data_IF_789884831504
#
_entry.id   IF_789884831504
#
_cell.length_a   1.000
_cell.length_b   1.000
_cell.length_c   1.000
_cell.angle_alpha   90.00
_cell.angle_beta   90.00
_cell.angle_gamma   90.00
#
_symmetry.space_group_name_H-M   'P 1'
#
loop_
_entity.id
_entity.type
_entity.pdbx_description
1 polymer ?
#
# COMPACT_ATOMS: atom_id res chain seq x y z
N UNK A 1 3.19 -15.84 12.03
CA UNK A 1 3.13 -14.24 11.97
C UNK A 1 3.50 -13.31 13.40
N UNK A 2 3.83 -12.38 13.53
CA UNK A 2 4.59 -11.45 14.59
C UNK A 2 3.05 -10.79 14.81
N UNK A 3 2.18 -10.08 16.51
CA UNK A 3 1.11 -10.05 16.92
C UNK A 3 0.75 -8.74 16.47
N UNK A 4 1.51 -8.07 16.10
CA UNK A 4 0.78 -6.98 15.15
C UNK A 4 0.34 -7.33 13.91
N UNK A 5 1.13 -7.98 12.96
CA UNK A 5 0.63 -9.09 11.34
C UNK A 5 -0.80 -9.47 11.58
N UNK A 6 -1.10 -9.75 12.83
CA UNK A 6 -1.84 -10.82 13.23
C UNK A 6 -3.20 -10.23 13.40
N UNK A 7 -2.82 -8.77 14.56
CA UNK A 7 -4.03 -7.69 14.74
C UNK A 7 -4.25 -7.02 13.51
N UNK A 8 -3.30 -6.57 12.67
CA UNK A 8 -3.88 -5.89 11.22
C UNK A 8 -4.75 -6.45 10.70
N UNK A 9 -4.26 -7.76 10.55
CA UNK A 9 -5.49 -8.82 9.98
C UNK A 9 -6.85 -9.07 10.03
N UNK A 10 -6.39 -9.13 11.72
CA UNK A 10 -7.96 -9.34 12.30
C UNK A 10 -8.86 -8.20 11.86
N UNK A 11 -8.32 -6.48 12.02
CA UNK A 11 -8.69 -5.66 12.22
C UNK A 11 -9.18 -5.52 10.68
N UNK A 12 -8.69 -5.94 9.78
CA UNK A 12 -9.05 -5.37 7.97
C UNK A 12 -10.08 -7.10 7.87
N UNK A 13 -10.56 -8.43 8.43
CA UNK A 13 -11.43 -9.37 8.32
C UNK A 13 -12.95 -8.74 8.60
N UNK A 14 -12.67 -7.89 9.70
CA UNK A 14 -13.62 -7.35 10.82
C UNK A 14 -13.92 -6.40 9.70
N UNK A 15 -13.45 -5.43 9.46
CA UNK A 15 -13.84 -4.27 8.89
C UNK A 15 -13.99 -4.31 7.51
N UNK A 16 -14.01 -5.29 6.51
CA UNK A 16 -14.25 -6.07 5.79
C UNK A 16 -16.36 -6.60 5.63
N UNK A 17 -16.12 -7.30 6.69
CA UNK A 17 -17.28 -8.07 7.14
C UNK A 17 -18.17 -6.77 7.89
N UNK A 18 -18.02 -5.97 7.79
CA UNK A 18 -18.70 -4.37 8.49
C UNK A 18 -19.30 -3.87 7.04
N UNK A 19 -18.13 -3.43 6.23
CA UNK A 19 -18.94 -2.70 5.17
C UNK A 19 -19.34 -3.82 3.78
N UNK A 20 -19.09 -5.10 4.25
CA UNK A 20 -20.06 -5.87 3.34
C UNK A 20 -19.21 -5.73 1.75
N UNK A 21 -17.61 -5.56 2.24
CA UNK A 21 -17.23 -5.72 0.56
C UNK A 21 -15.62 -5.35 0.76
N UNK A 22 -14.87 -5.48 0.16
CA UNK A 22 -13.35 -5.76 0.15
C UNK A 22 -12.31 -6.48 -1.10
N UNK A 23 -11.13 -6.46 -1.09
CA UNK A 23 -10.39 -7.40 -1.66
C UNK A 23 -9.35 -7.54 -0.85
N UNK A 24 -9.90 -8.83 0.14
CA UNK A 24 -9.03 -9.26 0.99
C UNK A 24 -7.64 -9.74 0.64
N UNK A 25 -7.87 -10.96 -0.03
CA UNK A 25 -6.32 -11.37 -0.69
C UNK A 25 -5.23 -10.19 -1.27
N UNK A 26 -5.95 -8.49 -1.53
CA UNK A 26 -4.60 -7.75 -2.07
C UNK A 26 -4.59 -7.13 -0.59
N UNK A 27 -5.37 -6.58 0.25
CA UNK A 27 -5.30 -6.38 1.67
C UNK A 27 -3.89 -6.82 2.28
N UNK A 28 -3.98 -8.59 2.23
CA UNK A 28 -3.62 -9.39 3.28
C UNK A 28 -2.50 -9.34 2.52
N UNK A 29 -1.90 -9.00 1.28
CA UNK A 29 -0.54 -8.93 0.11
C UNK A 29 0.37 -8.19 1.04
N UNK A 30 -0.17 -6.69 1.31
CA UNK A 30 0.17 -5.17 0.97
C UNK A 30 0.43 -5.11 2.58
N UNK A 31 -0.29 -5.50 3.86
CA UNK A 31 -0.67 -5.15 5.35
C UNK A 31 0.36 -4.87 5.82
N UNK A 32 1.74 -5.70 5.61
CA UNK A 32 3.26 -5.90 5.97
C UNK A 32 4.20 -4.17 5.75
N UNK A 33 3.74 -4.47 4.37
CA UNK A 33 4.71 -3.42 3.61
C UNK A 33 3.96 -2.14 4.25
N UNK A 34 2.54 -1.79 4.81
CA UNK A 34 2.02 -0.86 4.95
C UNK A 34 2.52 -0.45 6.39
N UNK A 35 2.14 -0.93 6.56
CA UNK A 35 2.78 -1.03 8.31
C UNK A 35 4.14 -0.65 8.44
N UNK A 36 5.15 -1.56 8.15
CA UNK A 36 6.42 -1.32 8.31
C UNK A 36 6.79 0.43 7.54
N UNK A 37 6.26 1.15 6.68
CA UNK A 37 6.14 2.19 6.57
C UNK A 37 5.71 3.52 7.60
N UNK A 38 4.63 3.01 7.86
CA UNK A 38 4.19 4.13 8.75
C UNK A 38 4.61 3.55 10.19
N UNK A 39 5.20 2.90 10.68
CA UNK A 39 5.56 2.76 11.65
C UNK A 39 7.44 2.53 11.80
N UNK A 40 7.83 2.28 10.70
CA UNK A 40 9.29 2.05 10.78
C UNK A 40 10.08 3.65 10.37
N UNK A 41 9.76 3.96 8.88
CA UNK A 41 10.48 4.37 7.65
C UNK A 41 9.68 6.08 7.74
N UNK A 42 8.40 6.16 7.78
CA UNK A 42 8.01 7.45 7.14
C UNK A 42 8.30 8.73 9.05
N UNK A 43 8.39 9.89 7.90
CA UNK A 43 8.38 11.09 9.09
C UNK A 43 7.05 11.16 8.71
N UNK A 44 6.39 10.29 9.68
CA UNK A 44 5.04 10.67 9.70
C UNK A 44 3.89 10.42 11.21
N UNK A 45 3.09 11.23 11.50
CA UNK A 45 2.61 11.03 12.69
C UNK A 45 1.14 11.35 12.43
N UNK A 46 0.25 10.46 13.36
CA UNK A 46 -1.10 11.26 13.44
C UNK A 46 -1.27 12.62 13.73
N UNK A 47 -0.50 13.06 14.41
CA UNK A 47 -0.20 14.37 15.28
C UNK A 47 0.11 15.82 14.03
N UNK A 48 0.80 15.10 13.34
CA UNK A 48 1.76 15.87 12.00
C UNK A 48 0.97 15.48 10.64
N UNK A 49 -0.30 15.10 10.44
CA UNK A 49 -0.78 14.63 9.54
C UNK A 49 -1.40 15.23 8.30
N UNK A 50 -0.94 16.51 8.83
CA UNK A 50 -1.11 17.81 7.76
C UNK A 50 -0.10 18.83 7.42
N UNK A 51 1.26 18.39 8.07
CA UNK A 51 2.48 19.08 8.15
C UNK A 51 2.83 18.63 6.68
N UNK A 52 3.63 20.18 6.23
CA UNK A 52 4.01 19.76 4.81
C UNK A 52 5.11 18.86 4.66
N UNK A 53 5.85 18.83 5.81
CA UNK A 53 7.70 18.99 5.80
C UNK A 53 7.49 17.33 5.86
N UNK A 54 6.00 16.46 5.96
CA UNK A 54 6.13 14.94 6.42
C UNK A 54 6.50 14.10 5.32
N UNK A 55 6.09 12.86 5.49
CA UNK A 55 6.33 11.62 4.31
C UNK A 55 4.97 11.52 3.85
N UNK A 56 4.70 11.30 2.85
CA UNK A 56 3.06 10.99 1.89
C UNK A 56 3.57 9.62 1.60
N UNK A 57 2.28 8.73 1.97
CA UNK A 57 1.97 7.77 1.17
C UNK A 57 1.17 7.46 0.24
N UNK A 58 0.86 7.17 -1.07
CA UNK A 58 -0.02 6.95 -2.27
C UNK A 58 -0.37 5.77 -2.17
N UNK A 59 -1.45 4.93 -1.83
CA UNK A 59 -1.96 3.86 -2.56
C UNK A 59 -2.82 3.84 -4.25
N UNK A 60 -1.97 3.03 -5.12
CA UNK A 60 -2.21 3.12 -6.21
C UNK A 60 -3.39 1.79 -6.29
N UNK A 61 -3.22 1.30 -5.77
CA UNK A 61 -3.51 -0.46 -6.09
C UNK A 61 -5.06 -0.07 -5.16
N UNK A 62 -6.12 0.41 -5.47
CA UNK A 62 -7.48 1.07 -4.59
C UNK A 62 -8.00 -0.36 -4.43
N UNK A 63 -8.10 -1.44 -4.67
CA UNK A 63 -8.60 -2.82 -4.42
C UNK A 63 -8.44 -2.80 -2.91
N UNK A 64 -6.90 -2.36 -2.80
CA UNK A 64 -6.19 -3.20 -1.10
C UNK A 64 -6.48 -1.60 -0.50
N UNK A 65 -7.28 -0.32 -1.00
CA UNK A 65 -7.53 0.60 0.45
C UNK A 65 -7.72 0.26 1.58
N UNK A 66 -8.68 -0.69 2.17
CA UNK A 66 -9.00 -0.91 3.03
C UNK A 66 -7.45 -1.50 4.18
N UNK A 67 -6.77 -1.72 3.63
CA UNK A 67 -5.15 -2.01 4.70
C UNK A 67 -4.77 -0.81 5.05
N UNK A 68 -5.47 0.56 4.35
CA UNK A 68 -4.23 1.84 4.98
C UNK A 68 -5.36 1.52 6.93
N UNK A 69 -6.91 1.45 6.91
CA UNK A 69 -8.06 2.05 8.11
C UNK A 69 -6.80 0.67 9.49
N UNK A 70 -6.90 -0.44 9.22
CA UNK A 70 -6.16 -0.99 10.29
C UNK A 70 -4.74 -0.50 10.87
N UNK A 71 -4.06 0.21 9.60
CA UNK A 71 -2.66 0.86 10.40
C UNK A 71 -2.55 2.05 10.31
N UNK A 72 -3.52 3.27 9.83
CA UNK A 72 -4.38 4.29 10.91
C UNK A 72 -5.15 4.23 11.84
N UNK A 73 -5.04 3.49 12.13
CA UNK A 73 -6.13 3.07 13.39
C UNK A 73 -5.03 2.91 14.68
N UNK A 74 -3.94 1.88 14.42
CA UNK A 74 -3.05 1.55 15.17
C UNK A 74 -2.14 2.74 15.46
N UNK A 75 -2.13 3.67 14.57
CA UNK A 75 -0.62 4.41 14.33
C UNK A 75 -1.76 6.02 15.19
N UNK A 76 -3.26 5.73 15.14
CA UNK A 76 -4.13 7.13 16.48
C UNK A 76 -4.60 7.57 15.96
N UNK A 77 -4.46 7.85 14.10
CA UNK A 77 -5.53 8.72 13.50
C UNK A 77 -6.79 8.75 13.40
N UNK A 78 -7.32 7.44 13.62
CA UNK A 78 -8.71 6.71 13.87
C UNK A 78 -8.72 6.03 14.37
N UNK A 79 -10.29 5.93 15.35
CA UNK A 79 -10.77 5.03 16.35
C UNK A 79 -11.15 3.79 15.32
N UNK A 80 -11.54 2.62 16.05
CA UNK A 80 -12.03 1.36 15.33
C UNK A 80 -13.58 1.65 15.40
N UNK A 81 -13.89 2.32 16.23
CA UNK A 81 -15.28 2.31 16.89
C UNK A 81 -15.82 3.17 15.89
N UNK A 82 -15.18 4.38 15.19
CA UNK A 82 -15.71 5.28 14.18
C UNK A 82 -15.47 4.56 13.26
N UNK A 83 -14.64 4.29 12.81
CA UNK A 83 -14.52 3.12 11.41
C UNK A 83 -15.49 2.53 11.46
N UNK A 84 -15.70 1.14 11.90
CA UNK A 84 -16.41 0.41 12.23
C UNK A 84 -17.90 0.36 12.30
N UNK A 85 -18.55 1.65 12.57
CA UNK A 85 -19.52 2.43 12.40
C UNK A 85 -20.14 2.31 11.29
N UNK A 86 -18.80 3.14 10.23
CA UNK A 86 -19.43 4.12 9.54
C UNK A 86 -19.01 3.11 7.85
N UNK A 87 -18.08 2.66 8.03
CA UNK A 87 -17.28 1.92 6.50
C UNK A 87 -18.28 1.90 5.99
N UNK A 88 -18.15 1.68 4.65
CA UNK A 88 -19.35 0.92 3.83
C UNK A 88 -20.26 1.93 3.32
N UNK A 89 -20.99 2.46 4.58
CA UNK A 89 -22.46 3.40 4.33
C UNK A 89 -22.64 4.41 3.25
N UNK A 90 -23.34 4.74 2.62
CA UNK A 90 -23.69 5.71 1.90
C UNK A 90 -23.53 6.89 2.20
N UNK A 91 -22.24 8.28 1.85
CA UNK A 91 -21.95 8.96 1.85
C UNK A 91 -20.76 9.07 2.89
N UNK A 92 -20.33 8.17 3.51
CA UNK A 92 -19.40 7.95 4.53
C UNK A 92 -18.09 8.73 3.60
N UNK A 93 -17.23 8.48 5.16
CA UNK A 93 -15.83 9.03 4.55
C UNK A 93 -15.28 7.93 4.38
N UNK A 94 -15.28 7.13 5.19
CA UNK A 94 -14.45 5.46 5.19
C UNK A 94 -15.12 4.51 4.17
N UNK A 95 -14.73 4.42 2.91
CA UNK A 95 -14.87 3.41 2.00
C UNK A 95 -13.88 2.92 1.19
N UNK A 96 -14.27 1.96 0.91
CA UNK A 96 -12.89 0.88 -0.14
C UNK A 96 -12.32 1.75 -1.41
N UNK A 97 -12.68 2.72 -1.91
CA UNK A 97 -12.11 4.21 -2.87
C UNK A 97 -12.32 4.97 -2.00
N UNK A 98 -10.81 5.37 -1.54
CA UNK A 98 -10.48 6.69 -0.73
C UNK A 98 -11.19 7.71 -1.30
N UNK A 99 -11.61 9.13 -0.96
CA UNK A 99 -12.12 10.25 -1.43
C UNK A 99 -11.29 11.17 0.11
N UNK A 100 -10.10 11.87 -0.65
CA UNK A 100 -9.20 12.67 -0.26
C UNK A 100 -9.81 13.99 0.46
N UNK A 101 -10.72 14.63 0.06
CA UNK A 101 -11.66 15.46 0.63
C UNK A 101 -12.56 15.66 1.71
N UNK A 102 -12.63 14.60 1.69
CA UNK A 102 -13.01 13.48 2.94
C UNK A 102 -12.26 13.27 4.66
N UNK A 103 -10.78 13.77 4.46
CA UNK A 103 -9.79 13.87 5.26
C UNK A 103 -9.15 15.05 5.84
N UNK A 104 -9.73 16.19 5.72
CA UNK A 104 -9.42 16.92 5.97
C UNK A 104 -7.98 17.37 6.87
N UNK A 105 -8.19 16.17 7.91
CA UNK A 105 -7.21 15.95 8.99
C UNK A 105 -5.91 15.47 8.15
N UNK A 106 -5.67 14.59 7.24
CA UNK A 106 -4.55 14.07 5.96
C UNK A 106 -4.71 12.48 6.64
N UNK A 107 -4.16 11.87 5.75
CA UNK A 107 -3.71 10.64 6.50
C UNK A 107 -4.56 9.40 5.01
N UNK A 108 -5.18 10.08 4.28
CA UNK A 108 -5.55 9.87 3.49
C UNK A 108 -4.98 10.70 2.08
N UNK A 109 -4.27 10.36 0.97
CA UNK A 109 -3.36 11.37 0.64
C UNK A 109 -4.37 11.36 -1.33
N UNK A 110 -5.05 10.31 -1.64
CA UNK A 110 -5.15 10.48 -3.02
C UNK A 110 -6.72 9.43 -2.67
N UNK A 111 -7.17 9.85 -4.27
CA UNK A 111 -8.53 9.14 -4.52
C UNK A 111 -8.02 8.24 -4.70
N UNK A 112 -8.30 6.92 -4.38
CA UNK A 112 -8.05 5.54 -5.17
C UNK A 112 -9.35 4.89 -5.88
N UNK A 113 -8.77 3.84 -6.74
CA UNK A 113 -9.66 3.45 -7.75
C UNK A 113 -9.05 2.95 -9.15
N UNK A 114 -8.85 3.86 -9.83
CA UNK A 114 -8.39 3.15 -11.14
C UNK A 114 -7.06 2.91 -11.24
N UNK A 115 -6.46 1.96 -11.50
CA UNK A 115 -5.50 1.42 -11.77
C UNK A 115 -4.10 2.13 -12.40
N UNK A 116 -3.05 2.28 -12.07
CA UNK A 116 -2.46 3.17 -12.86
C UNK A 116 -1.85 4.39 -12.56
N UNK A 117 -3.07 4.86 -11.82
CA UNK A 117 -3.29 6.46 -11.44
C UNK A 117 -2.31 6.82 -10.30
N UNK A 118 -2.16 6.18 -9.28
CA UNK A 118 -1.66 6.64 -7.90
C UNK A 118 0.12 6.77 -8.35
N UNK A 119 0.75 6.40 -9.17
CA UNK A 119 1.91 6.37 -9.69
C UNK A 119 2.26 8.12 -10.34
N UNK A 120 1.62 8.62 -11.35
CA UNK A 120 1.65 9.46 -11.68
C UNK A 120 1.42 10.65 -10.75
N UNK A 121 0.77 10.72 -9.62
CA UNK A 121 -0.08 11.48 -8.64
C UNK A 121 1.10 11.12 -7.52
N UNK A 122 1.70 10.18 -7.05
CA UNK A 122 2.82 10.42 -6.58
C UNK A 122 4.32 11.21 -6.98
N UNK A 123 4.38 10.59 -8.08
CA UNK A 123 5.71 11.20 -8.75
C UNK A 123 5.42 13.36 -8.92
N UNK A 124 3.78 13.51 -9.21
CA UNK A 124 3.74 15.10 -9.31
C UNK A 124 4.08 15.70 -7.59
N UNK A 125 3.58 14.94 -6.52
CA UNK A 125 4.12 15.45 -5.31
C UNK A 125 5.58 15.27 -4.86
N UNK A 126 5.97 14.21 -5.25
CA UNK A 126 7.81 14.01 -5.29
C UNK A 126 8.57 15.09 -5.79
N UNK A 127 7.82 15.73 -6.74
CA UNK A 127 8.20 16.66 -7.89
C UNK A 127 8.08 18.02 -7.58
N UNK A 128 6.97 18.41 -7.00
CA UNK A 128 6.90 19.43 -6.11
C UNK A 128 7.60 19.62 -4.93
N UNK A 129 7.69 18.84 -4.36
CA UNK A 129 8.18 18.30 -2.36
C UNK A 129 9.74 19.23 -3.19
N UNK A 130 10.38 17.92 -4.49
CA UNK A 130 11.83 18.69 -4.74
C UNK A 130 12.24 20.47 -5.22
N UNK A 131 11.00 20.85 -6.03
CA UNK A 131 10.94 22.03 -6.37
C UNK A 131 11.05 22.98 -4.98
N UNK A 132 9.88 22.61 -3.79
CA UNK A 132 10.21 23.95 -2.76
C UNK A 132 11.23 23.17 -1.94
N UNK A 133 11.90 22.26 -2.03
CA UNK A 133 13.03 21.87 -1.58
C UNK A 133 12.79 21.08 0.08
N UNK A 134 11.58 20.42 -0.11
CA UNK A 134 11.23 20.39 1.13
C UNK A 134 11.78 19.24 1.54
N UNK A 135 12.13 18.18 2.83
CA UNK A 135 12.73 16.85 3.19
C UNK A 135 12.02 15.65 3.02
N UNK A 136 10.76 16.31 2.37
CA UNK A 136 9.62 15.04 2.40
C UNK A 136 9.89 14.12 1.22
N UNK A 137 9.55 12.75 1.63
CA UNK A 137 10.10 11.75 0.48
C UNK A 137 8.39 11.09 0.58
N UNK A 138 8.34 10.82 -0.76
CA UNK A 138 7.18 9.90 -1.66
C UNK A 138 7.33 8.75 -1.40
N UNK A 139 5.87 7.57 -1.04
CA UNK A 139 5.81 6.43 -1.28
C UNK A 139 5.06 6.11 -1.93
N UNK A 140 4.87 5.29 -3.01
CA UNK A 140 3.56 4.75 -4.07
C UNK A 140 3.83 3.21 -3.65
N UNK A 141 2.30 2.84 -3.43
CA UNK A 141 2.25 0.85 -3.39
C UNK A 141 1.14 0.74 -4.56
N UNK A 142 1.73 0.14 -5.85
CA UNK A 142 1.30 -0.33 -6.66
C UNK A 142 1.15 -2.01 -7.11
N UNK A 143 0.55 -2.83 -7.28
CA UNK A 143 0.10 -3.81 -7.53
C UNK A 143 0.67 -4.57 -8.91
N UNK A 144 1.46 -5.53 -9.12
CA UNK A 144 2.15 -6.01 -10.44
C UNK A 144 1.21 -6.09 -11.39
N UNK A 145 -0.27 -5.95 -11.34
CA UNK A 145 -1.04 -6.19 -12.57
C UNK A 145 -1.06 -4.50 -12.92
N UNK A 146 -0.81 -2.97 -12.52
CA UNK A 146 -0.76 -1.83 -12.57
C UNK A 146 -0.20 -1.95 -13.70
N UNK A 147 0.88 -2.32 -13.71
CA UNK A 147 2.13 -2.59 -14.89
C UNK A 147 1.45 -2.70 -16.35
N UNK A 148 0.01 -2.99 -16.46
CA UNK A 148 -0.41 -3.60 -17.71
C UNK A 148 -0.88 -1.71 -17.93
N UNK A 149 -0.82 -1.19 -17.05
CA UNK A 149 -1.38 0.42 -17.37
C UNK A 149 0.15 1.60 -18.60
N UNK A 150 -0.55 2.26 -19.16
CA UNK A 150 0.92 2.68 -19.97
C UNK A 150 1.03 4.18 -19.10
N UNK A 151 0.25 4.61 -18.07
CA UNK A 151 0.48 5.49 -16.87
C UNK A 151 1.79 5.16 -16.26
N UNK A 152 1.75 4.23 -15.86
CA UNK A 152 2.93 3.37 -15.04
C UNK A 152 4.31 3.87 -15.64
N UNK A 153 4.60 3.53 -17.00
CA UNK A 153 5.79 3.86 -17.39
C UNK A 153 6.23 5.27 -17.83
N UNK A 154 5.43 5.69 -18.14
CA UNK A 154 5.46 7.09 -18.30
C UNK A 154 5.28 7.97 -17.16
N UNK A 155 5.21 7.63 -15.91
CA UNK A 155 5.42 8.23 -14.98
C UNK A 155 6.71 7.85 -14.66
N UNK A 156 7.80 6.33 -14.40
CA UNK A 156 8.75 6.03 -14.16
C UNK A 156 9.96 6.81 -15.55
N UNK A 157 9.51 6.89 -16.61
CA UNK A 157 10.09 7.89 -16.81
C UNK A 157 10.10 9.33 -16.94
N UNK A 158 8.90 9.99 -16.66
CA UNK A 158 9.47 11.40 -16.47
C UNK A 158 10.22 11.23 -14.49
N UNK A 159 10.00 10.29 -13.52
CA UNK A 159 10.27 9.76 -12.34
C UNK A 159 12.27 10.11 -12.83
N UNK A 160 12.60 9.52 -13.30
CA UNK A 160 13.43 9.27 -13.74
C UNK A 160 14.49 10.26 -14.38
N UNK A 161 13.92 11.09 -15.88
CA UNK A 161 14.38 12.09 -15.98
C UNK A 161 14.30 13.69 -15.07
N UNK A 162 13.90 13.76 -14.31
CA UNK A 162 13.46 14.67 -13.08
C UNK A 162 14.31 14.39 -11.88
N UNK A 163 14.88 12.74 -12.24
CA UNK A 163 15.95 12.72 -11.00
C UNK A 163 15.11 12.79 -9.58
N UNK A 164 13.79 12.13 -9.27
CA UNK A 164 13.54 12.11 -8.08
C UNK A 164 13.46 11.00 -6.92
N UNK A 165 14.80 11.73 -6.49
CA UNK A 165 15.37 10.96 -5.32
C UNK A 165 14.75 10.98 -4.14
N UNK A 166 13.49 11.04 -3.91
CA UNK A 166 13.08 11.37 -2.79
C UNK A 166 11.66 10.91 -3.07
N UNK A 167 11.42 9.93 -4.24
CA UNK A 167 10.22 8.90 -4.56
C UNK A 167 10.64 7.42 -4.28
N UNK A 168 10.22 6.96 -3.89
CA UNK A 168 10.06 5.40 -3.78
C UNK A 168 8.93 4.75 -4.19
N UNK A 169 8.57 3.96 -5.67
CA UNK A 169 7.73 3.31 -6.02
C UNK A 169 7.89 1.39 -5.38
N UNK A 170 6.72 0.87 -4.96
CA UNK A 170 6.83 -0.08 -4.33
C UNK A 170 5.67 -0.96 -4.96
N UNK A 171 6.22 -1.98 -5.67
CA UNK A 171 5.53 -3.30 -6.82
C UNK A 171 5.50 -4.46 -5.30
N UNK A 172 3.94 -4.46 -4.92
CA UNK A 172 2.93 -5.70 -4.65
C UNK A 172 3.16 -6.60 -5.83
N UNK A 173 4.43 -7.30 -5.61
CA UNK A 173 4.67 -8.41 -6.51
C UNK A 173 3.96 -9.81 -6.25
N UNK A 174 2.94 -10.04 -6.21
CA UNK A 174 2.09 -11.11 -5.54
C UNK A 174 1.66 -11.88 -6.90
N UNK A 175 2.20 -11.88 -7.89
CA UNK A 175 2.06 -12.73 -9.31
C UNK A 175 0.15 -12.63 -9.82
N UNK A 176 -0.40 -11.65 -9.36
CA UNK A 176 -1.87 -11.24 -9.88
C UNK A 176 -2.15 -11.42 -11.33
N UNK A 177 -0.67 -10.56 -11.83
CA UNK A 177 -0.94 -10.23 -13.16
C UNK A 177 -0.54 -11.39 -14.13
N UNK A 178 0.33 -12.70 -13.51
CA UNK A 178 1.27 -13.57 -14.09
C UNK A 178 0.12 -14.97 -15.02
N UNK A 179 -1.48 -14.78 -14.84
CA UNK A 179 -2.25 -15.45 -15.28
C UNK A 179 -3.05 -14.61 -16.32
N UNK A 180 -2.85 -13.49 -16.84
CA UNK A 180 -2.65 -12.29 -17.78
C UNK A 180 -1.97 -11.97 -18.97
N UNK A 181 -0.75 -11.86 -18.45
CA UNK A 181 0.59 -11.18 -19.46
C UNK A 181 1.35 -11.51 -18.29
N UNK A 182 2.84 -12.30 -19.00
CA UNK A 182 4.21 -12.12 -18.62
C UNK A 182 5.02 -11.12 -18.46
N UNK A 183 4.91 -10.22 -17.35
CA UNK A 183 5.53 -9.38 -16.80
C UNK A 183 7.06 -9.05 -17.00
N UNK A 184 7.68 -10.66 -17.20
CA UNK A 184 9.07 -10.84 -17.27
C UNK A 184 9.56 -10.02 -15.61
N UNK A 185 11.14 -9.85 -16.00
CA UNK A 185 11.96 -9.22 -14.70
C UNK A 185 11.38 -7.84 -14.42
N UNK A 186 10.38 -7.56 -13.68
CA UNK A 186 9.92 -6.22 -13.26
C UNK A 186 11.03 -5.70 -12.83
N UNK A 187 12.38 -6.11 -11.85
CA UNK A 187 13.73 -5.31 -11.50
C UNK A 187 14.33 -5.01 -12.43
N UNK A 188 14.83 -5.24 -13.06
CA UNK A 188 15.28 -5.37 -14.47
C UNK A 188 14.94 -3.83 -15.24
N UNK A 189 13.65 -3.94 -15.61
CA UNK A 189 12.65 -3.21 -16.14
C UNK A 189 13.13 -1.61 -15.21
N UNK A 190 12.18 -1.77 -14.80
CA UNK A 190 12.32 -0.67 -13.58
C UNK A 190 14.00 0.07 -13.42
N UNK A 191 15.20 -0.87 -13.29
CA UNK A 191 16.58 -0.26 -13.36
C UNK A 191 17.01 0.73 -14.60
N UNK A 192 16.34 -0.12 -15.60
CA UNK A 192 16.76 0.06 -17.39
C UNK A 192 15.77 2.00 -17.74
N UNK A 193 14.45 1.67 -16.54
CA UNK A 193 13.77 3.11 -16.47
C UNK A 193 14.85 4.59 -15.63
N UNK A 194 16.23 3.47 -14.83
CA UNK A 194 16.99 4.60 -14.46
C UNK A 194 16.68 4.86 -12.48
N UNK A 195 15.68 3.44 -12.35
CA UNK A 195 15.78 3.36 -10.86
C UNK A 195 16.58 2.63 -10.14
N UNK A 196 17.02 3.22 -8.45
CA UNK A 196 17.44 2.03 -7.61
C UNK A 196 16.81 0.84 -7.13
N UNK A 197 16.87 -0.14 -8.01
CA UNK A 197 15.89 -1.37 -7.36
C UNK A 197 16.66 -2.33 -6.52
N UNK A 198 15.70 -3.01 -5.59
CA UNK A 198 16.03 -4.11 -4.61
C UNK A 198 14.55 -4.68 -4.52
N UNK A 199 14.77 -6.01 -4.39
CA UNK A 199 14.17 -7.05 -4.03
C UNK A 199 14.21 -7.52 -2.53
N UNK A 200 12.66 -7.36 -2.25
CA UNK A 200 12.68 -7.83 -0.59
C UNK A 200 11.38 -9.36 -0.29
N UNK A 201 11.55 -9.80 0.92
CA UNK A 201 10.44 -10.73 0.90
C UNK A 201 9.78 -9.84 1.37
N UNK A 202 8.19 -9.18 1.07
CA UNK A 202 7.21 -8.19 1.66
C UNK A 202 6.28 -8.64 2.96
N UNK A 203 6.46 -10.18 3.04
CA UNK A 203 6.22 -10.45 4.81
C UNK A 203 7.07 -10.39 5.73
N UNK A 204 8.25 -10.45 5.57
CA UNK A 204 9.30 -10.13 6.53
C UNK A 204 9.33 -8.53 6.60
N UNK A 205 8.75 -7.95 8.12
CA UNK A 205 8.88 -6.62 8.14
C UNK A 205 9.87 -6.07 8.49
N UNK A 206 11.63 -6.77 8.98
CA UNK A 206 12.46 -6.78 9.22
C UNK A 206 13.31 -6.39 8.36
N UNK A 207 13.12 -6.99 6.83
CA UNK A 207 13.81 -7.51 5.38
C UNK A 207 13.38 -6.01 4.88
N UNK A 208 12.26 -5.71 5.18
CA UNK A 208 11.11 -4.26 4.40
C UNK A 208 11.82 -2.85 5.34
N UNK A 209 11.92 -3.27 6.63
CA UNK A 209 12.33 -1.73 7.04
C UNK A 209 14.43 -1.91 7.19
N UNK A 210 14.62 -2.65 6.97
CA UNK A 210 16.34 -2.56 6.56
C UNK A 210 15.90 -2.16 4.62
N UNK A 211 15.33 -2.79 3.83
CA UNK A 211 15.40 -2.50 2.07
C UNK A 211 15.38 -0.90 2.09
N UNK A 212 14.15 -0.46 2.71
CA UNK A 212 13.64 0.91 2.93
C UNK A 212 14.54 1.86 3.40
N UNK A 213 15.12 1.72 4.48
CA UNK A 213 16.45 1.92 5.13
C UNK A 213 17.40 2.46 4.06
N UNK A 214 17.91 1.21 3.53
CA UNK A 214 19.32 1.05 2.55
C UNK A 214 19.12 2.34 1.26
N UNK A 215 17.91 2.14 0.89
CA UNK A 215 17.26 2.96 -0.44
C UNK A 215 17.15 4.41 -0.35
N UNK A 216 16.52 4.74 0.99
CA UNK A 216 16.64 5.86 1.76
C UNK A 216 17.77 6.45 1.70
N UNK A 217 18.82 5.91 2.80
CA UNK A 217 19.66 6.55 2.65
C UNK A 217 21.08 6.86 1.47
N UNK A 218 20.44 6.25 0.40
CA UNK A 218 21.19 6.53 -1.05
C UNK A 218 20.84 8.03 -1.66
N UNK A 219 21.64 8.91 -2.07
CA UNK A 219 21.91 9.84 -2.52
C UNK A 219 22.19 10.33 -3.51
N UNK A 220 21.56 9.77 -5.00
CA UNK A 220 22.25 9.77 -6.09
C UNK A 220 21.45 10.27 -7.03
N UNK A 221 20.67 11.06 -7.45
CA UNK A 221 19.56 11.72 -7.96
C UNK A 221 18.68 10.40 -8.45
N UNK A 222 18.31 9.30 -8.34
CA UNK A 222 18.05 8.44 -8.87
C UNK A 222 16.63 7.77 -7.81
N UNK A 223 15.64 8.06 -8.84
CA UNK A 223 13.69 7.46 -7.69
C UNK A 223 14.27 5.98 -7.73
N UNK A 224 13.42 5.45 -6.08
CA UNK A 224 13.75 4.30 -5.92
C UNK A 224 12.51 3.65 -5.98
N UNK A 225 13.37 1.95 -6.41
CA UNK A 225 12.11 1.00 -6.05
C UNK A 225 12.20 -0.10 -5.74
N UNK A 226 11.00 -0.84 -5.00
CA UNK A 226 11.12 -1.94 -4.01
C UNK A 226 10.24 -2.92 -4.63
N UNK A 227 10.58 -4.39 -5.18
CA UNK A 227 9.98 -5.31 -5.25
C UNK A 227 9.69 -6.18 -4.03
N UNK A 228 8.84 -6.01 -3.57
CA UNK A 228 8.00 -6.92 -2.08
C UNK A 228 7.59 -8.30 -2.94
N UNK A 229 7.92 -9.25 -2.96
CA UNK A 229 7.81 -10.81 -3.29
C UNK A 229 6.55 -10.95 -2.20
N UNK A 230 5.27 -11.06 -2.51
CA UNK A 230 4.22 -11.58 -1.58
C UNK A 230 3.26 -12.35 -1.64
N UNK A 231 2.49 -13.06 -0.81
CA UNK A 231 1.36 -14.20 -1.46
C UNK A 231 -0.10 -13.25 -1.08
N UNK A 232 -0.76 -13.24 -2.03
CA UNK A 232 -2.64 -12.88 -2.11
C UNK A 232 -2.99 -14.01 -0.93
N UNK A 233 -3.24 -12.99 0.14
CA UNK A 233 -4.35 -14.06 1.47
C UNK A 233 -3.41 -14.02 1.98
N UNK A 234 -2.15 -13.66 2.46
CA UNK A 234 -1.19 -14.26 3.52
C UNK A 234 -1.42 -14.52 5.03
N UNK A 235 -1.65 -15.24 5.63
CA UNK A 235 -2.29 -15.73 6.50
C UNK A 235 -2.98 -16.35 6.85
N UNK A 236 -3.60 -16.78 5.94
CA UNK A 236 -5.16 -17.51 5.54
C UNK A 236 -4.65 -18.45 4.68
N UNK A 237 -5.10 -19.64 5.09
CA UNK A 237 -4.97 -20.81 4.16
C UNK A 237 -5.65 -20.95 2.50
N UNK A 238 -7.64 -20.74 3.83
CA UNK A 238 -8.20 -20.52 2.87
C UNK A 238 -8.05 -19.70 1.74
N UNK A 239 -7.91 -18.41 2.07
CA UNK A 239 -7.28 -17.36 1.04
C UNK A 239 -6.17 -17.37 0.24
N UNK A 240 -5.15 -17.94 0.67
CA UNK A 240 -4.25 -18.73 -0.41
C UNK A 240 -4.56 -19.41 -1.93
N UNK A 241 -5.38 -20.12 -1.21
CA UNK A 241 -5.76 -21.54 -2.11
C UNK A 241 -7.01 -20.73 -3.02
N UNK A 242 -7.52 -20.11 -2.92
CA UNK A 242 -8.93 -19.81 -3.04
C UNK A 242 -8.93 -18.21 -4.08
N UNK A 243 -9.63 -18.58 -5.33
CA UNK A 243 -9.18 -17.13 -5.62
C UNK A 243 -10.55 -16.01 -5.48
N UNK A 244 -11.52 -17.04 -5.28
CA UNK A 244 -13.34 -16.33 -4.92
C UNK A 244 -12.80 -14.78 -4.13
N UNK A 245 -11.91 -14.44 -3.25
CA UNK A 245 -11.83 -13.31 -2.03
C UNK A 245 -11.22 -12.22 -2.75
N UNK A 246 -11.52 -12.34 -4.31
CA UNK A 246 -11.35 -10.82 -4.70
C UNK A 246 -12.01 -9.82 -4.44
N UNK A 247 -13.33 -10.08 -4.96
CA UNK A 247 -14.58 -9.28 -4.63
C UNK A 247 -15.75 -10.18 -3.76
N UNK A 248 -15.24 -9.88 -2.51
CA UNK A 248 -15.80 -10.74 -1.60
C UNK A 248 -15.65 -10.25 -0.29
N UNK A 249 -16.56 -9.78 0.60
CA UNK A 249 -16.50 -9.69 2.06
C UNK A 249 -16.58 -11.29 2.84
N UNK A 250 -16.34 -11.77 4.05
CA UNK A 250 -17.06 -12.68 4.77
C UNK A 250 -17.60 -12.65 5.21
N UNK A 251 -18.83 -13.53 5.19
CA UNK A 251 -19.99 -13.68 6.11
C UNK A 251 -19.76 -14.04 7.67
N UNK A 252 -20.48 -14.27 8.62
CA UNK A 252 -19.88 -14.57 9.73
C UNK A 252 -19.92 -15.83 10.60
N UNK A 253 -19.94 -16.75 9.71
CA UNK A 253 -19.14 -18.02 9.81
C UNK A 253 -17.37 -17.90 9.02
N UNK A 254 -17.33 -17.41 7.80
CA UNK A 254 -16.11 -17.34 7.25
C UNK A 254 -15.30 -16.34 7.65
N UNK A 255 -16.33 -15.28 8.07
CA UNK A 255 -15.15 -14.55 9.35
C UNK A 255 -14.81 -15.24 10.64
N UNK A 256 -15.45 -16.03 11.16
CA UNK A 256 -14.59 -17.07 11.97
C UNK A 256 -13.21 -17.80 12.00
N UNK A 257 -13.93 -18.64 10.80
CA UNK A 257 -12.62 -19.46 10.29
C UNK A 257 -11.52 -18.62 9.76
N UNK A 258 -11.45 -17.16 8.99
CA UNK A 258 -10.98 -16.81 8.30
C UNK A 258 -9.65 -16.01 9.86
N UNK A 259 -10.44 -15.28 10.83
CA UNK A 259 -10.19 -15.41 12.06
C UNK A 259 -9.01 -16.00 12.49
N UNK A 260 -9.64 -17.94 12.69
CA UNK A 260 -9.15 -18.64 13.36
C UNK A 260 -7.75 -18.79 12.87
N UNK A 261 -7.59 -18.50 11.42
CA UNK A 261 -6.50 -19.17 10.66
C UNK A 261 -5.61 -17.95 10.70
N UNK A 262 -5.96 -16.69 10.77
CA UNK A 262 -5.19 -15.62 10.55
C UNK A 262 -4.30 -15.74 12.39
N UNK A 263 -5.56 -16.31 13.51
CA UNK A 263 -4.73 -16.87 14.44
C UNK A 263 -3.33 -17.87 14.43
N UNK A 264 -4.00 -18.75 14.18
CA UNK A 264 -2.54 -20.03 13.95
C UNK A 264 -1.55 -19.87 13.38
N UNK A 265 -1.71 -18.54 12.21
CA UNK A 265 -0.61 -18.25 11.13
C UNK A 265 0.81 -17.79 12.14
#
# INVERSE_FOLDING_TARGET
>A
MNPIAKKLRQNALFLSHKCQDGNLQSVFSCLDIVWVLYDKIMNWSAAQAKAEYRDFFIISKGQATLALYPVLIEKGLFSMEDVSSHIGQFNSRYCIQTDLTKFPEGGIENNAGSLGHGLPFAVGIAYANKVKKLPSYTYVLCGDGEFCEGTMWESCLFAAGKKLDNLCLIVDDNRSVGAMVDMGNMAQKLAAFGFDVKETDGHNMDALEQTFKELRAVKNNRPKAVIAKTVRGYGSKTMTEKDIWFHKAPNAEELKQLQAEVEAA
#
